data_IF_884021146683
#
_entry.id   IF_884021146683
#
_cell.length_a   1.000
_cell.length_b   1.000
_cell.length_c   1.000
_cell.angle_alpha   90.00
_cell.angle_beta   90.00
_cell.angle_gamma   90.00
#
_symmetry.space_group_name_H-M   'P 1'
#
loop_
_entity.id
_entity.type
_entity.pdbx_description
1 polymer ?
#
# COMPACT_ATOMS: atom_id res chain seq x y z
N UNK A 1 -34.80 -17.35 -49.02
CA UNK A 1 -34.16 -16.76 -49.90
C UNK A 1 -32.96 -16.37 -49.29
N UNK A 2 -32.02 -16.47 -49.54
CA UNK A 2 -30.51 -15.18 -49.93
C UNK A 2 -30.82 -14.06 -49.88
N UNK A 3 -29.63 -13.30 -48.62
CA UNK A 3 -28.86 -12.81 -49.42
C UNK A 3 -28.06 -12.26 -48.29
N UNK A 4 -26.35 -12.41 -48.45
CA UNK A 4 -25.42 -12.03 -47.32
C UNK A 4 -24.63 -10.83 -48.00
N UNK A 5 -24.26 -10.03 -47.32
CA UNK A 5 -22.75 -9.58 -46.78
C UNK A 5 -22.48 -8.26 -45.76
N UNK A 6 -21.46 -8.00 -45.16
CA UNK A 6 -21.56 -6.60 -44.58
C UNK A 6 -20.58 -7.22 -43.06
N UNK A 7 -19.37 -8.02 -43.38
CA UNK A 7 -17.88 -7.68 -42.66
C UNK A 7 -17.38 -6.00 -42.51
N UNK A 8 -17.72 -5.64 -41.46
CA UNK A 8 -16.67 -4.84 -40.81
C UNK A 8 -16.11 -5.14 -40.24
N UNK A 9 -14.62 -5.77 -40.30
CA UNK A 9 -13.20 -5.57 -39.89
C UNK A 9 -13.14 -4.50 -38.44
N UNK A 10 -13.86 -4.92 -37.28
CA UNK A 10 -12.64 -4.44 -36.02
C UNK A 10 -11.31 -4.51 -36.02
N UNK A 11 -10.69 -3.68 -36.09
CA UNK A 11 -9.57 -4.08 -35.95
C UNK A 11 -8.94 -4.18 -34.63
N UNK A 12 -8.23 -5.05 -34.35
CA UNK A 12 -7.49 -5.72 -33.25
C UNK A 12 -6.45 -4.34 -33.04
N UNK A 13 -6.77 -3.39 -32.02
CA UNK A 13 -5.54 -2.84 -31.49
C UNK A 13 -4.82 -3.52 -30.27
N UNK A 14 -3.80 -4.35 -30.96
CA UNK A 14 -2.87 -5.14 -30.33
C UNK A 14 -2.17 -3.80 -30.09
N UNK A 15 -1.94 -3.29 -28.24
CA UNK A 15 -1.08 -2.71 -27.38
C UNK A 15 0.19 -3.70 -27.64
N UNK A 16 1.55 -3.00 -27.87
CA UNK A 16 2.72 -3.03 -27.82
C UNK A 16 3.13 -3.32 -26.69
N UNK A 17 3.24 -5.13 -25.74
CA UNK A 17 3.99 -4.64 -24.80
C UNK A 17 5.46 -4.51 -25.15
N UNK A 18 6.25 -3.72 -24.58
CA UNK A 18 6.96 -3.08 -24.17
C UNK A 18 8.17 -4.25 -23.47
N UNK A 19 8.45 -5.30 -23.89
CA UNK A 19 9.20 -5.75 -23.22
C UNK A 19 10.30 -5.51 -22.72
N UNK A 20 9.52 -5.07 -21.10
CA UNK A 20 10.63 -4.97 -19.81
C UNK A 20 11.21 -6.24 -19.56
N UNK A 21 12.26 -6.68 -19.87
CA UNK A 21 12.64 -8.09 -19.32
C UNK A 21 12.28 -8.34 -17.50
N UNK A 22 11.28 -9.31 -17.31
CA UNK A 22 10.93 -9.51 -16.02
C UNK A 22 12.47 -10.33 -15.64
N UNK A 23 13.03 -9.13 -14.33
CA UNK A 23 14.75 -9.64 -13.81
C UNK A 23 14.35 -10.79 -13.02
N UNK A 24 14.72 -11.81 -13.58
CA UNK A 24 15.23 -12.83 -12.70
C UNK A 24 15.88 -12.40 -11.22
N UNK A 25 14.92 -12.65 -10.28
CA UNK A 25 14.44 -12.11 -8.88
C UNK A 25 15.80 -12.73 -8.37
N UNK A 26 16.93 -12.41 -8.58
CA UNK A 26 17.66 -12.69 -7.84
C UNK A 26 18.07 -12.34 -6.39
N UNK A 27 18.04 -13.54 -5.63
CA UNK A 27 17.91 -13.41 -4.15
C UNK A 27 19.16 -12.72 -3.58
N UNK A 28 19.59 -10.94 -3.56
CA UNK A 28 20.30 -10.84 -2.80
C UNK A 28 19.11 -9.76 -1.57
N UNK A 29 19.56 -10.20 -0.50
CA UNK A 29 19.23 -9.07 0.32
C UNK A 29 19.40 -7.48 0.12
N UNK A 30 18.61 -6.96 0.23
CA UNK A 30 18.58 -5.09 0.14
C UNK A 30 19.77 -4.90 0.59
N UNK A 31 20.42 -4.01 0.01
CA UNK A 31 21.78 -3.55 0.78
C UNK A 31 21.17 -2.22 1.58
N UNK A 32 20.29 -1.36 1.41
CA UNK A 32 20.08 -0.79 2.56
C UNK A 32 18.42 -0.46 2.92
N UNK A 33 17.74 -0.17 3.56
CA UNK A 33 16.53 0.75 4.28
C UNK A 33 16.44 1.93 4.25
N UNK A 34 15.46 2.99 4.10
CA UNK A 34 15.44 4.43 4.10
C UNK A 34 13.75 3.85 4.99
N UNK A 35 13.45 4.74 5.86
CA UNK A 35 12.31 4.49 6.95
C UNK A 35 11.53 5.91 6.95
N UNK A 36 9.94 5.99 6.88
CA UNK A 36 9.60 7.75 7.31
C UNK A 36 8.53 6.76 8.25
N UNK A 37 8.41 7.56 9.31
CA UNK A 37 7.50 7.87 10.61
C UNK A 37 6.45 9.09 10.19
N UNK A 38 5.04 8.61 10.15
CA UNK A 38 3.81 9.72 9.98
C UNK A 38 2.84 9.09 11.13
N UNK A 39 2.28 10.03 11.17
CA UNK A 39 0.84 9.67 11.77
C UNK A 39 -0.41 10.00 10.68
N UNK A 40 -1.51 9.64 11.43
CA UNK A 40 -3.11 10.11 10.74
C UNK A 40 -3.87 9.44 11.62
N UNK A 41 -5.25 10.36 11.77
CA UNK A 41 -6.45 10.28 12.40
C UNK A 41 -7.90 9.59 11.96
N UNK A 42 -8.05 8.78 12.36
CA UNK A 42 -9.44 8.37 11.22
C UNK A 42 -10.10 7.30 12.02
N UNK A 43 -11.31 7.57 11.77
CA UNK A 43 -12.33 6.77 12.59
C UNK A 43 -12.99 5.33 11.93
N UNK A 44 -13.41 4.31 12.88
CA UNK A 44 -13.25 3.20 12.41
C UNK A 44 -14.15 2.21 13.02
N UNK A 45 -14.69 1.17 12.78
CA UNK A 45 -15.71 0.25 13.47
C UNK A 45 -15.08 -1.44 12.91
N UNK A 46 -15.32 -2.37 13.84
CA UNK A 46 -14.76 -3.78 13.19
C UNK A 46 -16.11 -4.60 13.23
N UNK A 47 -16.82 -4.75 11.59
CA UNK A 47 -17.66 -5.49 11.90
C UNK A 47 -18.25 -7.00 12.37
N UNK A 48 -16.54 -7.53 12.60
CA UNK A 48 -16.41 -8.82 12.49
C UNK A 48 -16.50 -9.36 14.21
N UNK A 49 -16.27 -8.56 15.19
CA UNK A 49 -16.09 -8.86 16.87
C UNK A 49 -16.60 -9.30 17.47
N UNK A 50 -18.10 -9.55 17.20
CA UNK A 50 -19.74 -9.62 17.74
C UNK A 50 -19.73 -8.78 18.54
N UNK A 51 -21.57 -8.48 18.52
CA UNK A 51 -22.14 -7.01 19.22
C UNK A 51 -21.74 -6.44 20.51
N UNK A 52 -21.25 -7.25 21.43
CA UNK A 52 -20.51 -6.74 22.64
C UNK A 52 -19.00 -6.67 22.90
N UNK A 53 -18.31 -6.70 22.10
CA UNK A 53 -17.21 -6.53 21.84
C UNK A 53 -16.53 -4.96 21.36
N UNK A 54 -15.73 -3.87 21.96
CA UNK A 54 -15.72 -2.64 22.46
C UNK A 54 -15.70 -2.10 20.88
N UNK A 55 -14.81 -2.75 20.01
CA UNK A 55 -14.03 -2.14 18.62
C UNK A 55 -15.25 -2.06 17.51
N UNK A 56 -16.70 -3.33 17.75
CA UNK A 56 -18.08 -3.16 17.10
C UNK A 56 -18.33 -1.92 16.97
N UNK A 57 -18.38 -0.83 18.39
CA UNK A 57 -18.90 0.45 17.72
C UNK A 57 -17.68 1.40 17.08
N UNK A 58 -18.37 2.41 16.87
CA UNK A 58 -17.77 3.58 16.31
C UNK A 58 -16.60 4.18 17.08
N UNK A 59 -15.83 4.31 16.38
CA UNK A 59 -14.43 4.57 17.59
C UNK A 59 -13.36 5.15 16.65
N UNK A 60 -12.56 6.07 16.77
CA UNK A 60 -11.07 6.24 16.07
C UNK A 60 -10.07 5.85 16.84
N UNK A 61 -9.01 6.38 16.53
CA UNK A 61 -7.29 6.28 16.46
C UNK A 61 -6.43 7.53 16.39
N UNK A 62 -5.54 8.02 16.87
CA UNK A 62 -4.77 9.12 16.24
C UNK A 62 -3.44 7.26 16.38
N UNK A 63 -3.40 7.18 14.86
CA UNK A 63 -2.85 5.95 14.24
C UNK A 63 -1.04 6.34 13.84
N UNK A 64 -0.24 6.24 14.64
CA UNK A 64 1.05 6.26 14.50
C UNK A 64 1.81 4.95 13.45
N UNK A 65 2.64 5.36 12.47
CA UNK A 65 2.91 4.80 11.28
C UNK A 65 4.47 4.57 10.64
N UNK A 66 4.97 3.54 10.09
CA UNK A 66 6.21 3.79 9.81
C UNK A 66 6.43 3.13 8.09
N UNK A 67 6.94 3.21 7.54
CA UNK A 67 7.12 2.83 6.08
C UNK A 67 9.04 3.04 6.06
N UNK A 68 8.98 1.39 5.66
CA UNK A 68 10.27 1.21 5.29
C UNK A 68 10.16 0.95 4.10
N UNK A 69 11.03 1.57 3.07
CA UNK A 69 11.86 1.43 1.54
C UNK A 69 13.49 0.35 1.85
N UNK A 70 13.21 -1.06 0.99
CA UNK A 70 14.03 -1.79 1.41
C UNK A 70 14.61 -1.54 -0.14
N UNK A 71 15.83 -1.41 -0.56
CA UNK A 71 16.26 -1.75 -2.25
C UNK A 71 17.57 -1.86 -2.17
N UNK A 72 18.38 -1.25 -3.40
CA UNK A 72 19.72 -1.00 -3.87
C UNK A 72 19.63 0.25 -4.14
N UNK A 73 21.10 0.98 -3.63
CA UNK A 73 21.58 2.69 -3.63
C UNK A 73 22.23 2.43 -5.09
N UNK A 74 21.06 3.93 -5.44
CA UNK A 74 21.79 4.42 -6.90
C UNK A 74 23.30 5.08 -6.45
N UNK A 75 24.15 4.77 -7.58
CA UNK A 75 25.05 4.51 -7.80
C UNK A 75 26.01 5.74 -7.83
N UNK A 76 24.53 6.51 -8.42
CA UNK A 76 25.25 7.70 -9.09
C UNK A 76 24.57 9.30 -8.03
N UNK A 77 23.13 9.13 -7.22
CA UNK A 77 23.01 9.79 -6.52
C UNK A 77 22.79 9.58 -4.97
N UNK A 78 24.29 8.22 -4.65
CA UNK A 78 24.16 7.59 -3.31
C UNK A 78 23.83 7.31 -2.32
N UNK A 79 21.78 7.05 -2.93
CA UNK A 79 20.69 6.80 -2.06
C UNK A 79 19.91 6.04 -2.41
N UNK A 80 19.34 5.35 -2.03
CA UNK A 80 17.85 4.68 -2.10
C UNK A 80 16.67 5.40 -2.91
N UNK A 81 16.44 6.36 -2.36
CA UNK A 81 15.34 7.09 -2.75
C UNK A 81 15.28 8.98 -2.16
N UNK A 82 15.01 10.42 -3.11
CA UNK A 82 15.14 11.40 -2.03
C UNK A 82 14.02 11.10 -1.46
N UNK A 83 14.54 11.69 0.36
CA UNK A 83 13.26 11.52 0.77
C UNK A 83 11.89 12.36 0.72
N UNK A 84 12.06 13.40 0.15
CA UNK A 84 10.78 14.39 -0.55
C UNK A 84 9.75 13.50 -1.59
N UNK A 85 10.44 12.79 -2.22
CA UNK A 85 9.58 11.67 -2.81
C UNK A 85 9.31 10.67 -2.08
N UNK A 86 9.36 9.92 -1.18
CA UNK A 86 9.36 8.93 -0.26
C UNK A 86 8.20 9.90 0.86
N UNK A 87 8.48 10.66 1.03
CA UNK A 87 7.35 11.17 1.58
C UNK A 87 6.05 12.06 1.23
N UNK A 88 6.38 12.49 -0.28
CA UNK A 88 4.95 12.63 -1.27
C UNK A 88 3.94 11.52 -1.37
N UNK A 89 4.87 10.62 -1.66
CA UNK A 89 4.61 8.96 -1.77
C UNK A 89 3.47 8.19 -0.52
N UNK A 90 4.26 9.09 0.88
CA UNK A 90 3.31 8.59 1.85
C UNK A 90 2.07 9.26 2.08
N UNK A 91 2.01 10.37 1.82
CA UNK A 91 1.37 11.31 1.91
C UNK A 91 0.16 11.34 0.88
N UNK A 92 0.61 11.35 -0.64
CA UNK A 92 -0.62 10.65 -1.41
C UNK A 92 -1.25 9.77 -0.78
N UNK A 93 -0.86 9.36 -0.06
CA UNK A 93 -2.05 7.64 -0.11
C UNK A 93 -2.45 8.00 1.40
N UNK A 94 -2.15 8.30 2.44
CA UNK A 94 -2.72 9.39 3.69
C UNK A 94 -3.89 10.22 3.38
N UNK A 95 -4.00 10.77 2.20
CA UNK A 95 -5.10 11.65 1.86
C UNK A 95 -6.15 11.25 1.83
N UNK A 96 -5.91 9.40 1.75
CA UNK A 96 -7.56 9.06 1.22
C UNK A 96 -8.07 8.50 2.79
N UNK A 97 -6.84 8.47 3.49
CA UNK A 97 -7.73 7.97 5.00
C UNK A 97 -7.41 8.95 6.07
N UNK A 98 -6.88 9.81 6.47
CA UNK A 98 -6.65 10.88 6.94
C UNK A 98 -8.00 11.35 7.10
N UNK A 99 -8.59 11.93 8.66
CA UNK A 99 -9.29 12.50 8.83
C UNK A 99 -10.81 12.24 7.79
N UNK A 100 -10.65 10.20 7.99
CA UNK A 100 -11.93 9.59 7.10
C UNK A 100 -12.46 8.50 8.19
N UNK A 101 -14.12 7.84 7.71
CA UNK A 101 -14.01 7.03 8.31
C UNK A 101 -13.67 5.78 7.21
N UNK A 102 -12.76 4.73 7.70
CA UNK A 102 -12.35 3.73 7.01
C UNK A 102 -12.89 2.66 6.36
N UNK A 103 -14.59 2.49 7.43
CA UNK A 103 -15.08 1.56 6.35
C UNK A 103 -16.17 1.97 5.40
N UNK A 104 -15.89 3.49 4.82
CA UNK A 104 -16.51 3.51 3.56
C UNK A 104 -15.90 3.59 2.53
N UNK A 105 -14.63 3.61 2.91
CA UNK A 105 -13.01 2.65 1.71
C UNK A 105 -13.02 1.78 1.24
N UNK A 106 -12.76 1.38 0.07
CA UNK A 106 -12.60 -0.01 -0.59
C UNK A 106 -11.81 -0.69 0.12
N UNK A 107 -11.61 -1.99 -0.04
CA UNK A 107 -10.95 -3.13 0.97
C UNK A 107 -10.27 -2.94 2.51
N UNK A 108 -11.48 -2.08 3.21
CA UNK A 108 -11.55 -1.60 4.51
C UNK A 108 -12.53 -1.78 4.92
N UNK A 109 -13.57 -2.03 4.56
CA UNK A 109 -14.65 -2.49 5.64
C UNK A 109 -14.82 -3.10 6.51
N UNK A 110 -13.76 -4.24 6.79
CA UNK A 110 -13.14 -4.31 8.16
C UNK A 110 -11.83 -3.72 8.61
N UNK A 111 -11.73 -2.84 9.17
CA UNK A 111 -10.29 -1.95 8.84
C UNK A 111 -9.46 -2.60 10.20
N UNK A 112 -9.23 -3.55 10.98
CA UNK A 112 -8.24 -3.86 11.84
C UNK A 112 -6.88 -3.42 11.51
N UNK A 113 -6.39 -3.08 12.35
CA UNK A 113 -4.42 -2.89 12.01
C UNK A 113 -3.67 -3.94 11.20
N UNK A 114 -3.92 -4.84 10.86
CA UNK A 114 -3.69 -5.82 9.77
C UNK A 114 -4.35 -5.30 8.41
N UNK A 115 -5.46 -4.72 8.30
CA UNK A 115 -6.13 -4.48 7.01
C UNK A 115 -5.70 -3.12 6.66
N UNK A 116 -5.32 -2.10 7.53
CA UNK A 116 -4.71 -0.97 7.66
C UNK A 116 -3.13 -1.16 6.64
N UNK A 117 -2.62 -1.71 7.56
CA UNK A 117 -0.92 -2.37 6.97
C UNK A 117 -1.35 -2.74 5.85
N UNK A 118 -2.29 -3.42 5.41
CA UNK A 118 -1.82 -4.24 4.02
C UNK A 118 -2.46 -2.50 2.88
N UNK A 119 -3.58 -2.50 3.24
CA UNK A 119 -3.67 -1.33 2.48
C UNK A 119 -2.58 -0.03 2.21
N UNK A 120 -2.01 -0.09 3.29
CA UNK A 120 -0.93 1.04 3.25
C UNK A 120 0.38 0.54 1.96
N UNK A 121 0.88 -0.72 2.27
CA UNK A 121 1.80 -1.20 1.81
C UNK A 121 1.56 -1.77 0.43
N UNK A 122 0.26 -2.34 -0.19
CA UNK A 122 -0.17 -2.61 -1.56
C UNK A 122 -0.44 -1.25 -2.42
N UNK A 123 -0.64 0.18 -1.91
CA UNK A 123 -0.65 1.42 -2.27
C UNK A 123 0.76 1.72 -2.60
N UNK A 124 1.50 1.75 -1.40
CA UNK A 124 3.04 2.72 -1.57
C UNK A 124 3.96 1.19 -2.79
N UNK A 125 3.61 -0.03 -2.35
CA UNK A 125 4.58 -1.07 -3.29
C UNK A 125 4.21 -0.77 -5.07
N UNK A 126 2.82 -0.52 -5.41
CA UNK A 126 2.39 0.43 -6.51
C UNK A 126 3.44 1.40 -7.27
N UNK A 127 3.74 2.27 -6.14
CA UNK A 127 4.57 3.95 -6.67
C UNK A 127 5.68 3.77 -6.07
N UNK A 128 6.57 2.77 -5.17
CA UNK A 128 8.21 2.70 -4.63
C UNK A 128 8.20 1.91 -5.65
N UNK A 129 10.14 2.14 -6.03
CA UNK A 129 10.36 0.64 -6.26
C UNK A 129 11.50 0.19 -5.15
N UNK A 130 11.29 -1.02 -5.26
CA UNK A 130 11.89 -1.80 -4.02
C UNK A 130 10.73 -2.96 -2.72
N UNK A 131 11.26 -2.86 -1.94
CA UNK A 131 10.24 -3.92 -0.95
C UNK A 131 9.64 -2.99 0.37
N UNK A 132 8.25 -2.91 -0.22
CA UNK A 132 8.01 -1.70 1.09
C UNK A 132 7.67 -2.83 2.51
N UNK A 133 7.49 -2.48 3.86
CA UNK A 133 7.24 -2.84 4.82
C UNK A 133 6.46 -1.61 5.41
N UNK A 134 5.15 -2.28 5.84
CA UNK A 134 4.62 -0.88 6.53
C UNK A 134 4.22 -1.74 8.53
N UNK A 135 4.50 -0.47 9.47
CA UNK A 135 3.71 -0.57 10.51
C UNK A 135 3.22 0.21 11.11
N UNK A 136 2.32 -0.01 11.94
CA UNK A 136 0.81 0.57 11.97
C UNK A 136 0.66 0.26 13.87
N UNK A 137 0.92 1.14 14.64
CA UNK A 137 0.39 1.44 16.30
C UNK A 137 -1.09 1.94 16.17
N UNK A 138 -1.68 1.20 16.54
CA UNK A 138 -3.61 2.08 16.96
C UNK A 138 -3.78 2.60 18.12
N UNK A 139 -2.62 2.75 18.85
CA UNK A 139 -2.18 3.24 20.07
C UNK A 139 -0.74 3.14 20.46
N UNK A 140 0.13 3.19 21.65
CA UNK A 140 1.38 3.58 22.04
C UNK A 140 2.13 2.16 21.95
N UNK A 141 0.62 1.11 22.41
CA UNK A 141 1.67 -0.05 22.48
C UNK A 141 1.35 -1.58 21.95
N UNK A 142 0.15 -1.34 21.19
CA UNK A 142 -0.36 -2.47 20.09
C UNK A 142 -0.52 -1.86 18.97
N UNK A 143 0.68 -2.59 18.23
CA UNK A 143 0.20 -2.43 16.72
C UNK A 143 0.46 -3.65 16.09
N UNK A 144 0.67 -3.01 14.33
CA UNK A 144 0.97 -4.36 13.60
C UNK A 144 2.35 -4.30 12.37
N UNK A 145 2.35 -5.15 11.78
CA UNK A 145 3.17 -4.96 10.76
C UNK A 145 3.25 -6.14 9.73
N UNK A 146 3.45 -5.48 8.55
CA UNK A 146 2.86 -6.54 7.55
C UNK A 146 4.39 -7.43 6.98
N UNK A 147 5.60 -7.17 7.84
CA UNK A 147 6.47 -8.32 7.52
C UNK A 147 7.17 -8.40 9.36
N UNK A 148 7.62 -9.78 9.50
CA UNK A 148 8.20 -9.78 11.18
C UNK A 148 9.38 -8.72 10.92
N UNK A 149 10.30 -8.43 12.67
CA UNK A 149 11.12 -7.58 12.16
C UNK A 149 12.47 -8.47 11.79
N UNK A 150 13.15 -8.04 11.44
CA UNK A 150 14.59 -8.81 10.93
C UNK A 150 15.55 -8.62 11.85
N UNK A 151 16.14 -10.01 12.79
CA UNK A 151 17.01 -10.04 13.42
C UNK A 151 18.04 -9.60 13.00
#
# INVERSE_FOLDING_TARGET
MSIIWGHTLRRAMAAAASGFPRALECSRKPAMERFLDFDFVAAQRLPNVGDSHPAASLHGHTFTGRVRLAGDVDAAAGWLIDPADLKAAVDGVLADIDHHYLNELPDMENPSTETICRYLRDRLAARLAGRVEVEIWENPTVGCATEAPRR
#
